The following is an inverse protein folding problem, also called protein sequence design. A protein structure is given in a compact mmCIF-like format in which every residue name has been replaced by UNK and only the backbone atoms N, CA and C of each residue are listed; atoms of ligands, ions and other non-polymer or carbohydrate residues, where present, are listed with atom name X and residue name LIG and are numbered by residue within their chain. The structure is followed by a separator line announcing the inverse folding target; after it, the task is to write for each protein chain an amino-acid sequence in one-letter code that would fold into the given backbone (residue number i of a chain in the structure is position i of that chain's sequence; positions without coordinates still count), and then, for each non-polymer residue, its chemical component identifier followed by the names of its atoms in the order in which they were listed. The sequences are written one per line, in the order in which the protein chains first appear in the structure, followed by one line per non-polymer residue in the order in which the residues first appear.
data_IF_847792302709
#
_entry.id   IF_847792302709
#
_cell.length_a   1.000
_cell.length_b   1.000
_cell.length_c   1.000
_cell.angle_alpha   90.00
_cell.angle_beta   90.00
_cell.angle_gamma   90.00
#
_symmetry.space_group_name_H-M   'P 1'
#
loop_
_entity.id
_entity.type
_entity.pdbx_description
1 polymer ?
#
# COMPACT_ATOMS: atom_id res chain seq x y z
N UNK A 1 -11.91 -44.12 18.76
CA UNK A 1 -12.44 -43.26 18.29
C UNK A 1 -11.92 -41.64 18.23
N UNK A 2 -11.02 -40.95 18.65
CA UNK A 2 -10.98 -39.75 18.78
C UNK A 2 -9.56 -39.23 18.85
N UNK A 3 -8.68 -39.46 17.60
CA UNK A 3 -7.42 -38.97 17.15
C UNK A 3 -7.54 -38.36 15.95
N UNK A 4 -8.84 -38.61 15.10
CA UNK A 4 -8.44 -38.62 14.31
C UNK A 4 -9.17 -36.69 13.30
N UNK A 5 -10.19 -36.14 14.71
CA UNK A 5 -10.26 -34.70 14.51
C UNK A 5 -9.41 -33.86 14.49
N UNK A 6 -8.13 -34.38 15.27
CA UNK A 6 -6.67 -33.30 15.47
C UNK A 6 -6.29 -32.80 14.08
N UNK A 7 -5.86 -33.66 13.65
CA UNK A 7 -5.18 -33.44 12.48
C UNK A 7 -5.82 -32.71 11.06
N UNK A 8 -7.03 -32.58 11.04
CA UNK A 8 -7.55 -31.33 9.75
C UNK A 8 -8.16 -30.03 10.36
N UNK A 9 -8.03 -29.34 11.89
CA UNK A 9 -7.29 -28.25 12.15
C UNK A 9 -6.09 -27.55 11.89
N UNK A 10 -5.15 -28.19 12.09
CA UNK A 10 -3.62 -27.88 11.57
C UNK A 10 -3.42 -27.84 10.18
N UNK A 11 -4.13 -28.57 9.32
CA UNK A 11 -4.09 -28.20 8.01
C UNK A 11 -4.67 -26.60 7.31
N UNK A 12 -5.67 -26.03 8.11
CA UNK A 12 -6.10 -25.09 7.38
C UNK A 12 -5.26 -23.52 8.03
N UNK A 13 -4.15 -23.96 9.45
CA UNK A 13 -3.23 -23.05 9.27
C UNK A 13 -1.85 -22.37 8.75
N UNK A 14 -1.68 -23.98 7.69
CA UNK A 14 -0.71 -24.03 6.47
C UNK A 14 -1.42 -23.29 5.08
N UNK A 15 -2.68 -22.34 5.32
CA UNK A 15 -2.61 -21.91 3.98
C UNK A 15 -1.09 -21.41 3.05
N UNK A 16 -1.06 -21.86 2.31
CA UNK A 16 0.60 -21.42 1.53
C UNK A 16 0.61 -20.17 1.59
N UNK A 17 1.44 -19.23 1.74
CA UNK A 17 1.23 -17.78 1.30
C UNK A 17 1.57 -17.54 0.04
N UNK A 18 1.60 -18.39 -0.66
CA UNK A 18 2.17 -18.50 -2.35
C UNK A 18 1.04 -18.30 -3.09
N UNK A 19 -0.13 -19.38 -2.10
CA UNK A 19 -1.01 -19.08 -2.98
C UNK A 19 -1.98 -17.86 -3.05
N UNK A 20 -1.78 -17.15 -1.95
CA UNK A 20 -2.45 -15.73 -1.86
C UNK A 20 -2.05 -14.45 -2.26
N UNK A 21 -0.28 -14.93 -2.54
CA UNK A 21 0.59 -13.96 -3.53
C UNK A 21 0.45 -14.22 -5.13
N UNK A 22 0.20 -15.47 -5.19
CA UNK A 22 -0.22 -15.92 -6.36
C UNK A 22 -1.54 -15.10 -7.56
N UNK A 23 -2.47 -14.76 -6.42
CA UNK A 23 -3.78 -14.08 -6.66
C UNK A 23 -3.63 -12.87 -6.81
N UNK A 24 -2.90 -12.49 -5.44
CA UNK A 24 -2.53 -10.77 -5.28
C UNK A 24 -1.56 -9.87 -6.41
N UNK A 25 -1.07 -11.24 -7.27
CA UNK A 25 0.08 -10.73 -7.82
C UNK A 25 -0.21 -11.15 -9.46
N UNK A 26 -1.57 -11.53 -9.57
CA UNK A 26 -2.01 -11.72 -11.10
C UNK A 26 -2.81 -10.88 -10.98
N UNK A 27 -2.92 -9.68 -12.24
CA UNK A 27 -3.23 -8.12 -12.86
C UNK A 27 -4.42 -8.77 -13.29
N UNK A 28 -5.25 -9.85 -12.97
CA UNK A 28 -6.71 -9.89 -13.26
C UNK A 28 -7.93 -9.62 -12.18
N UNK A 29 -8.22 -8.58 -12.07
CA UNK A 29 -9.61 -8.39 -11.56
C UNK A 29 -10.33 -9.03 -12.04
N UNK A 30 -11.03 -9.71 -11.37
CA UNK A 30 -12.33 -10.62 -12.04
C UNK A 30 -13.65 -9.66 -12.29
N UNK A 31 -14.33 -9.77 -12.79
CA UNK A 31 -15.32 -8.71 -12.99
C UNK A 31 -16.63 -9.27 -12.01
N UNK A 32 -16.34 -8.44 -11.20
CA UNK A 32 -17.31 -8.37 -9.90
C UNK A 32 -16.11 -9.02 -8.48
N UNK A 33 -15.65 -8.98 -8.35
CA UNK A 33 -14.50 -8.80 -7.14
C UNK A 33 -14.54 -7.62 -7.02
N UNK A 34 -14.68 -7.74 -5.23
CA UNK A 34 -15.02 -6.34 -4.22
C UNK A 34 -13.11 -5.62 -4.59
N UNK A 35 -13.34 -4.29 -4.45
CA UNK A 35 -12.07 -3.81 -4.37
C UNK A 35 -10.85 -4.41 -3.78
N UNK A 36 -9.96 -5.03 -4.35
CA UNK A 36 -8.95 -5.84 -4.06
C UNK A 36 -8.25 -4.96 -2.71
N UNK A 37 -8.21 -5.84 -1.47
CA UNK A 37 -7.39 -5.41 -0.40
C UNK A 37 -5.79 -4.77 -0.99
N UNK A 38 -5.37 -5.30 -2.01
CA UNK A 38 -4.41 -4.60 -2.20
C UNK A 38 -4.64 -3.06 -2.91
N UNK A 39 -5.76 -2.87 -3.68
CA UNK A 39 -5.65 -1.72 -4.28
C UNK A 39 -6.11 -0.81 -2.49
N UNK A 40 -6.68 -1.39 -1.71
CA UNK A 40 -6.42 -0.21 -0.36
C UNK A 40 -5.67 -0.59 0.52
N UNK A 41 -4.73 -1.36 0.07
CA UNK A 41 -3.38 -1.05 1.13
C UNK A 41 -2.80 -0.52 -0.06
N UNK A 42 -2.36 -0.53 -1.28
CA UNK A 42 -2.09 0.86 -2.09
C UNK A 42 -2.08 2.22 -1.98
N UNK A 43 -3.72 2.64 -2.05
CA UNK A 43 -4.27 3.64 -1.95
C UNK A 43 -3.92 4.40 -0.57
N UNK A 44 -4.40 3.45 0.64
CA UNK A 44 -3.64 4.05 2.11
C UNK A 44 -2.71 4.38 2.23
N UNK A 45 -1.15 3.50 1.11
CA UNK A 45 -0.24 3.77 1.91
C UNK A 45 0.13 5.20 1.02
N UNK A 46 -0.48 5.06 -0.10
CA UNK A 46 0.00 5.98 -1.12
C UNK A 46 -0.79 7.59 0.05
N UNK A 47 -2.06 7.92 0.13
CA UNK A 47 -2.71 8.44 0.82
C UNK A 47 -1.79 8.78 2.34
N UNK A 48 -1.29 7.79 3.14
CA UNK A 48 -0.24 7.69 4.09
C UNK A 48 0.91 8.82 3.92
N UNK A 49 1.78 8.68 3.51
CA UNK A 49 2.60 9.20 2.47
C UNK A 49 2.21 10.45 2.08
N UNK A 50 1.33 10.72 1.42
CA UNK A 50 1.36 12.30 0.57
C UNK A 50 1.18 13.33 2.27
N UNK A 51 0.04 12.40 2.97
CA UNK A 51 -0.30 13.29 4.21
C UNK A 51 1.16 13.74 4.87
N UNK A 52 2.09 12.76 5.11
CA UNK A 52 2.97 12.36 6.05
C UNK A 52 3.90 13.71 4.96
N UNK A 53 3.98 14.01 3.76
CA UNK A 53 4.83 15.06 3.10
C UNK A 53 3.92 16.24 3.23
N UNK A 54 3.26 16.26 3.44
CA UNK A 54 2.52 17.69 2.72
C UNK A 54 2.34 18.55 4.14
N UNK A 55 2.00 18.00 5.30
CA UNK A 55 1.29 18.42 6.57
C UNK A 55 2.41 18.24 7.78
N UNK A 56 3.08 16.82 7.68
CA UNK A 56 4.11 16.82 8.21
C UNK A 56 5.72 16.91 8.48
N UNK A 57 6.18 17.50 7.08
CA UNK A 57 7.69 17.95 7.11
C UNK A 57 8.21 16.64 6.34
N UNK A 58 7.86 15.45 6.03
CA UNK A 58 8.52 14.54 5.75
C UNK A 58 9.19 14.62 4.64
N UNK A 59 10.37 14.09 4.52
CA UNK A 59 10.61 13.79 2.37
C UNK A 59 9.97 13.33 1.48
N UNK A 60 9.95 14.08 0.06
CA UNK A 60 9.21 13.43 -1.01
C UNK A 60 9.43 11.93 -1.60
N UNK A 61 8.89 11.27 -1.72
CA UNK A 61 8.65 9.89 -1.53
C UNK A 61 7.97 9.48 -3.24
N UNK A 62 8.55 8.93 -3.98
CA UNK A 62 8.25 8.40 -5.51
C UNK A 62 6.78 7.72 -5.10
N UNK A 63 6.11 7.88 -6.37
CA UNK A 63 5.26 6.97 -5.64
C UNK A 63 5.58 5.21 -6.92
N UNK A 64 6.98 5.25 -7.04
CA UNK A 64 7.23 4.37 -7.85
C UNK A 64 8.17 3.58 -7.00
N UNK A 65 8.20 3.91 -5.91
CA UNK A 65 8.74 3.47 -4.62
C UNK A 65 7.58 2.72 -3.27
N UNK A 66 6.55 3.59 -3.51
CA UNK A 66 5.43 3.13 -2.94
C UNK A 66 4.96 2.15 -3.55
N UNK A 67 4.77 1.94 -4.81
CA UNK A 67 4.24 0.62 -5.69
C UNK A 67 5.40 -0.19 -5.11
N UNK A 68 6.30 -0.47 -5.59
CA UNK A 68 7.32 -1.52 -5.28
C UNK A 68 7.31 -1.77 -4.00
N UNK A 69 7.61 -1.16 -2.52
CA UNK A 69 7.10 -1.61 -1.28
C UNK A 69 6.54 -2.73 -1.40
N UNK A 70 5.12 -2.34 -1.62
CA UNK A 70 3.63 -2.77 -1.24
C UNK A 70 3.87 -3.92 -1.90
N UNK A 71 4.18 -4.36 -3.16
CA UNK A 71 4.41 -5.31 -3.75
C UNK A 71 5.62 -6.56 -3.65
N UNK A 72 6.33 -5.76 -3.49
CA UNK A 72 7.51 -6.74 -2.93
C UNK A 72 7.39 -7.20 -1.17
N UNK A 73 6.47 -6.04 -0.36
CA UNK A 73 5.83 -7.11 0.57
C UNK A 73 4.62 -7.72 0.40
N UNK A 74 3.98 -8.09 -0.12
CA UNK A 74 3.32 -9.25 -0.84
C UNK A 74 3.71 -10.20 -1.42
N UNK A 75 4.71 -10.40 -2.22
CA UNK A 75 5.36 -10.90 -2.59
C UNK A 75 5.40 -11.05 -4.33
N UNK A 76 5.21 -10.13 -4.86
CA UNK A 76 5.29 -9.92 -5.87
C UNK A 76 6.18 -9.92 -6.64
N UNK A 77 7.85 -10.37 -6.11
CA UNK A 77 8.91 -10.76 -7.10
C UNK A 77 9.67 -9.85 -6.77
N UNK A 78 10.59 -9.73 -7.88
CA UNK A 78 11.86 -8.87 -7.42
C UNK A 78 11.69 -7.59 -7.74
N UNK A 79 12.22 -6.64 -6.81
CA UNK A 79 12.33 -5.02 -7.30
C UNK A 79 12.32 -4.60 -9.03
N UNK A 80 13.64 -5.27 -9.60
CA UNK A 80 13.52 -5.15 -11.26
C UNK A 80 12.51 -5.25 -12.02
N UNK A 81 11.45 -5.97 -11.37
CA UNK A 81 10.44 -6.16 -12.30
C UNK A 81 9.13 -5.62 -11.99
N UNK A 82 8.82 -4.96 -10.83
CA UNK A 82 8.13 -4.28 -10.41
C UNK A 82 8.31 -2.76 -10.81
N UNK A 83 9.66 -2.64 -11.08
CA UNK A 83 10.07 -1.00 -11.50
C UNK A 83 9.86 -0.94 -12.59
N UNK A 84 10.42 -1.88 -13.67
CA UNK A 84 9.53 -1.84 -15.11
C UNK A 84 8.50 -1.81 -15.34
N UNK A 85 7.65 -2.74 -14.27
CA UNK A 85 6.10 -3.17 -14.83
C UNK A 85 5.34 -1.41 -14.25
N UNK A 86 5.86 -1.07 -13.35
CA UNK A 86 5.46 0.65 -12.60
C UNK A 86 5.86 1.76 -13.88
N UNK A 87 6.94 1.86 -14.55
CA UNK A 87 7.28 2.52 -15.75
C UNK A 87 6.80 2.69 -16.62
N UNK A 88 6.39 1.22 -17.34
CA UNK A 88 5.59 0.90 -18.40
C UNK A 88 3.70 0.74 -18.38
N UNK A 89 3.36 1.13 -16.40
CA UNK A 89 1.75 1.95 -16.42
C UNK A 89 2.07 3.15 -16.60
N UNK A 90 2.68 3.78 -16.06
CA UNK A 90 3.46 5.32 -15.99
C UNK A 90 3.38 6.00 -17.10
N UNK A 91 3.40 5.17 -18.86
CA UNK A 91 4.15 5.76 -19.70
C UNK A 91 2.81 6.06 -20.36
N UNK A 92 2.35 7.56 -20.09
CA UNK A 92 1.12 7.91 -20.88
C UNK A 92 0.23 8.27 -19.98
N UNK A 93 0.87 7.94 -18.54
CA UNK A 93 -0.34 8.33 -17.41
C UNK A 93 0.04 9.82 -16.76
N UNK A 94 -0.65 10.79 -16.71
CA UNK A 94 -0.81 11.96 -16.35
C UNK A 94 -0.13 12.35 -14.86
N UNK A 95 0.85 12.92 -14.52
CA UNK A 95 1.69 13.19 -13.01
C UNK A 95 0.54 13.61 -12.16
N UNK A 96 -0.15 12.94 -11.49
CA UNK A 96 -0.49 13.22 -10.20
C UNK A 96 -0.08 13.87 -9.43
N UNK A 97 -0.65 14.65 -8.96
CA UNK A 97 0.79 15.76 -7.75
C UNK A 97 -0.13 14.84 -5.98
N UNK A 98 0.76 15.31 -5.04
CA UNK A 98 0.43 14.87 -3.68
C UNK A 98 -0.80 15.82 -3.48
N UNK A 99 -1.28 16.92 -3.75
CA UNK A 99 -2.65 17.64 -3.37
C UNK A 99 -3.49 16.86 -4.01
N UNK A 100 -3.13 17.08 -5.07
CA UNK A 100 -4.09 15.79 -6.06
C UNK A 100 -5.13 14.00 -5.78
N UNK A 101 -3.53 14.07 -5.11
CA UNK A 101 -4.10 12.27 -4.75
C UNK A 101 -4.83 12.06 -3.42
N UNK A 102 -4.34 13.24 -2.31
CA UNK A 102 -5.37 13.97 -0.94
C UNK A 102 -6.52 14.09 -1.46
N UNK A 103 -6.66 15.01 -2.43
CA UNK A 103 -7.99 15.32 -3.07
C UNK A 103 -8.93 13.89 -3.38
N UNK A 104 -8.36 13.75 -4.03
CA UNK A 104 -8.81 12.36 -4.83
C UNK A 104 -9.28 11.01 -3.64
N UNK A 105 -8.69 10.78 -2.75
CA UNK A 105 -8.78 9.77 -2.20
C UNK A 105 -9.24 10.27 -0.50
N UNK A 106 -9.26 11.10 -0.37
CA UNK A 106 -9.60 11.39 1.11
C UNK A 106 -11.34 12.33 0.76
N UNK A 107 -11.33 12.84 -0.30
CA UNK A 107 -12.40 14.19 -0.62
C UNK A 107 -13.37 13.81 -1.54
N UNK A 108 -13.41 12.45 -2.54
CA UNK A 108 -13.58 12.24 -4.10
C UNK A 108 -14.49 12.54 -4.48
N UNK A 109 -15.69 13.09 -3.64
CA UNK A 109 -17.08 13.70 -3.88
C UNK A 109 -17.26 15.33 -3.75
N UNK A 110 -16.51 16.27 -3.58
CA UNK A 110 -16.44 17.73 -3.17
C UNK A 110 -15.38 18.47 -3.80
N UNK A 111 -15.32 18.75 -5.64
CA UNK A 111 -14.15 19.48 -6.57
C UNK A 111 -14.22 20.40 -6.34
N UNK A 112 -15.16 21.32 -5.35
CA UNK A 112 -15.07 22.52 -5.06
C UNK A 112 -14.29 22.94 -3.72
N UNK A 113 -13.92 21.86 -2.88
CA UNK A 113 -13.63 22.52 -1.82
C UNK A 113 -12.31 23.44 -1.34
N UNK A 114 -12.47 24.41 -0.87
CA UNK A 114 -11.35 25.27 -0.57
C UNK A 114 -10.11 24.78 -0.27
N UNK A 115 -8.99 24.98 -0.87
CA UNK A 115 -7.74 24.36 0.06
C UNK A 115 -7.95 24.44 1.06
N UNK A 116 -7.76 25.62 2.10
CA UNK A 116 -7.62 25.91 3.23
C UNK A 116 -8.79 24.96 4.14
N UNK A 117 -9.79 24.90 3.65
CA UNK A 117 -11.00 23.76 4.32
C UNK A 117 -10.44 22.49 4.22
N UNK A 118 -9.94 21.62 2.73
CA UNK A 118 -9.63 20.78 2.78
C UNK A 118 -7.87 20.37 3.91
N UNK A 119 -7.29 21.33 4.05
CA UNK A 119 -6.17 21.18 4.91
C UNK A 119 -6.60 21.39 5.92
N UNK A 120 -7.80 22.06 6.99
CA UNK A 120 -8.16 21.86 7.94
C UNK A 120 -8.46 20.28 7.86
N UNK A 121 -9.71 19.61 7.02
CA UNK A 121 -10.15 18.68 7.41
C UNK A 121 -9.18 17.68 7.54
N UNK A 122 -7.94 17.57 6.81
CA UNK A 122 -6.60 16.49 6.80
C UNK A 122 -5.95 16.60 7.94
N UNK A 123 -5.49 18.23 8.20
CA UNK A 123 -4.86 17.93 10.26
C UNK A 123 -5.60 17.38 10.74
N UNK A 124 -7.58 18.07 10.86
CA UNK A 124 -8.43 17.29 11.82
C UNK A 124 -8.31 15.33 12.08
N UNK A 125 -8.05 15.33 10.81
CA UNK A 125 -7.83 13.08 10.66
C UNK A 125 -6.62 12.82 10.78
N UNK A 126 -5.26 13.78 10.92
CA UNK A 126 -3.98 13.35 10.99
C UNK A 126 -4.26 12.91 12.77
N UNK A 127 -4.78 14.28 13.22
CA UNK A 127 -4.87 14.70 14.97
C UNK A 127 -6.02 13.00 15.36
N UNK A 128 -7.23 12.96 15.07
CA UNK A 128 -8.09 12.40 15.24
C UNK A 128 -7.78 11.03 15.65
N UNK A 129 -7.81 10.36 13.36
CA UNK A 129 -7.52 9.22 13.28
C UNK A 129 -6.47 7.92 13.01
N UNK A 130 -5.44 9.15 12.38
CA UNK A 130 -3.88 8.94 12.17
C UNK A 130 -2.98 8.66 13.47
N UNK A 131 -3.18 8.81 14.54
CA UNK A 131 -2.28 9.23 15.11
C UNK A 131 -0.98 10.22 15.41
N UNK A 132 -1.94 11.41 14.77
CA UNK A 132 -1.12 12.49 14.38
C UNK A 132 0.07 12.44 13.81
N UNK A 133 0.71 13.60 13.58
CA UNK A 133 2.13 13.25 12.80
C UNK A 133 3.36 12.44 13.26
N UNK A 134 3.29 12.33 14.45
CA UNK A 134 4.27 11.06 15.15
C UNK A 134 4.00 9.40 14.15
N UNK A 135 3.10 9.08 14.39
CA UNK A 135 2.55 8.00 13.41
C UNK A 135 3.10 7.76 11.99
N UNK A 136 2.46 9.12 11.37
CA UNK A 136 2.52 9.02 10.00
C UNK A 136 4.26 9.83 9.05
N UNK A 137 4.81 9.82 10.13
CA UNK A 137 6.12 9.97 10.05
C UNK A 137 6.92 8.28 10.37
N UNK A 138 6.76 7.83 11.03
CA UNK A 138 7.08 6.47 11.69
C UNK A 138 6.74 5.64 10.11
N UNK A 139 5.69 5.79 9.86
CA UNK A 139 4.93 4.98 9.00
C UNK A 139 6.19 4.82 7.45
N UNK A 140 6.11 6.28 6.94
CA UNK A 140 7.11 6.43 5.78
C UNK A 140 8.61 6.59 6.24
N UNK A 141 8.93 6.27 7.29
CA UNK A 141 10.67 5.70 7.53
C UNK A 141 10.21 4.83 7.77
N UNK A 142 9.41 3.37 8.16
CA UNK A 142 9.25 2.24 8.04
C UNK A 142 8.91 2.03 6.73
N UNK A 143 8.75 3.12 5.67
CA UNK A 143 8.58 2.57 4.48
C UNK A 143 9.61 3.17 3.32
N UNK A 144 10.74 3.66 3.79
CA UNK A 144 11.80 4.36 3.08
C UNK A 144 13.05 3.03 3.59
N UNK A 145 12.71 2.50 5.00
CA UNK A 145 13.69 1.47 5.76
C UNK A 145 13.64 0.39 4.78
N UNK A 146 12.32 -0.40 4.70
CA UNK A 146 11.52 -1.78 3.67
C UNK A 146 11.94 -1.07 2.39
N UNK A 147 12.22 0.30 1.23
CA UNK A 147 12.44 0.42 -0.03
C UNK A 147 14.36 0.25 0.40
N UNK A 148 14.75 0.45 1.31
CA UNK A 148 16.36 0.72 1.38
C UNK A 148 16.44 -0.74 1.92
N UNK A 149 16.14 -1.67 2.17
CA UNK A 149 16.51 -3.19 2.52
C UNK A 149 15.15 -3.63 1.82
N UNK A 150 14.95 -4.16 0.71
CA UNK A 150 14.10 -5.09 0.27
C UNK A 150 13.93 -6.53 0.97
N UNK A 151 13.45 -7.33 0.78
CA UNK A 151 12.94 -8.78 1.13
C UNK A 151 13.92 -10.01 0.32
N UNK A 152 14.21 -10.98 0.75
CA UNK A 152 15.24 -11.50 -0.36
C UNK A 152 14.48 -12.30 -1.17
N UNK A 153 14.64 -12.30 -2.22
CA UNK A 153 13.76 -13.09 -3.21
C UNK A 153 14.93 -14.27 -3.97
N UNK A 154 14.11 -15.50 -4.71
CA UNK A 154 12.92 -15.72 -3.55
C UNK A 154 12.79 -15.94 -2.65
N UNK A 155 11.87 -15.36 -1.81
CA UNK A 155 11.87 -15.76 -0.46
C UNK A 155 11.76 -17.54 -0.37
N UNK A 156 13.06 -17.32 0.98
CA UNK A 156 13.78 -18.42 1.83
C UNK A 156 12.21 -19.23 2.87
N UNK A 157 11.46 -20.33 2.38
CA UNK A 157 10.32 -20.57 2.96
C UNK A 157 10.80 -20.28 4.30
N UNK A 158 9.80 -20.04 5.22
CA UNK A 158 10.22 -19.85 6.79
C UNK A 158 10.06 -21.68 7.35
N UNK A 159 11.47 -21.76 7.70
CA UNK A 159 11.62 -23.32 8.91
C UNK A 159 11.14 -23.68 9.57
#
# INVERSE_FOLDING_TARGET
MRSALILVVLASMLMPKALHAADYCDDKIEPGESPDGKAMVMLGSMLSVALAERYCGAPPTPPSQIFVVVEEGHGCGPRARLEAEYKKRMEGAEVMTTDDLIRNLAFDDEKDIPQAEMDRRAKAAIEGELGGCSELLKMQQQFLESYRNPPKWPHEPEK
#
